data_IF_281790110283
#
_entry.id   IF_281790110283
#
_cell.length_a   1.000
_cell.length_b   1.000
_cell.length_c   1.000
_cell.angle_alpha   90.00
_cell.angle_beta   90.00
_cell.angle_gamma   90.00
#
_symmetry.space_group_name_H-M   'P 1'
#
loop_
_entity.id
_entity.type
_entity.pdbx_description
1 polymer ?
#
# COMPACT_ATOMS: atom_id res chain seq x y z
N UNK A 1 17.53 10.78 -20.87
CA UNK A 1 16.05 11.26 -20.72
C UNK A 1 14.87 10.21 -20.82
N UNK A 2 14.69 9.37 -21.41
CA UNK A 2 13.63 8.32 -22.08
C UNK A 2 13.87 7.32 -21.08
N UNK A 3 14.96 6.89 -20.95
CA UNK A 3 15.29 5.82 -20.17
C UNK A 3 14.45 5.93 -19.08
N UNK A 4 14.72 7.29 -18.32
CA UNK A 4 13.90 7.33 -16.77
C UNK A 4 12.62 7.51 -16.62
N UNK A 5 12.23 7.98 -17.77
CA UNK A 5 10.74 7.96 -18.05
C UNK A 5 10.17 6.68 -18.22
N UNK A 6 10.88 6.08 -18.78
CA UNK A 6 10.46 4.45 -18.67
C UNK A 6 10.08 3.66 -17.56
N UNK A 7 11.85 4.06 -16.95
CA UNK A 7 11.54 3.15 -15.70
C UNK A 7 10.81 3.52 -14.30
N UNK A 8 10.58 4.83 -14.69
CA UNK A 8 9.27 5.55 -13.45
C UNK A 8 7.82 5.04 -13.94
N UNK A 9 7.59 4.72 -15.46
CA UNK A 9 6.42 3.97 -15.88
C UNK A 9 6.14 2.93 -15.22
N UNK A 10 7.32 1.94 -15.52
CA UNK A 10 7.17 0.79 -14.97
C UNK A 10 7.08 0.36 -13.73
N UNK A 11 7.82 0.93 -13.01
CA UNK A 11 7.67 1.33 -11.58
C UNK A 11 6.30 1.45 -10.91
N UNK A 12 5.86 2.41 -11.64
CA UNK A 12 4.76 2.67 -11.09
C UNK A 12 3.32 1.64 -11.95
N UNK A 13 3.38 1.25 -12.94
CA UNK A 13 2.22 0.04 -13.36
C UNK A 13 2.69 -1.07 -12.47
N UNK A 14 4.05 -0.81 -12.07
CA UNK A 14 4.10 -2.25 -11.23
C UNK A 14 3.44 -2.33 -9.72
N UNK A 15 3.63 -1.13 -9.25
CA UNK A 15 2.87 -0.60 -8.13
C UNK A 15 1.63 -1.00 -8.42
N UNK A 16 1.06 -0.19 -9.29
CA UNK A 16 -0.44 -0.19 -9.32
C UNK A 16 -0.85 -1.78 -9.34
N UNK A 17 -0.40 -2.50 -9.80
CA UNK A 17 -0.97 -3.47 -10.38
C UNK A 17 -0.98 -4.67 -8.61
N UNK A 18 0.16 -4.91 -8.85
CA UNK A 18 0.30 -5.24 -6.90
C UNK A 18 -0.62 -4.85 -6.28
N UNK A 19 -1.21 -3.40 -6.07
CA UNK A 19 -1.78 -2.79 -4.62
C UNK A 19 -3.47 -3.04 -5.24
N UNK A 20 -3.71 -3.44 -6.61
CA UNK A 20 -4.80 -3.60 -6.91
C UNK A 20 -5.12 -4.80 -7.08
N UNK A 21 -4.56 -6.00 -7.03
CA UNK A 21 -4.73 -7.01 -6.89
C UNK A 21 -4.29 -7.92 -6.01
N UNK A 22 -5.04 -7.78 -4.71
CA UNK A 22 -4.53 -8.78 -3.60
C UNK A 22 -4.59 -10.30 -3.51
N UNK A 23 -5.28 -10.77 -4.46
CA UNK A 23 -4.76 -11.91 -4.85
C UNK A 23 -3.38 -12.66 -5.25
N UNK A 24 -2.49 -11.29 -5.87
CA UNK A 24 -1.08 -11.24 -6.13
C UNK A 24 0.26 -11.23 -4.43
N UNK A 25 -1.05 -10.64 -3.57
CA UNK A 25 -0.01 -10.35 -2.36
C UNK A 25 0.87 -11.62 -1.52
N UNK A 26 2.23 -12.14 -1.83
CA UNK A 26 2.36 -13.04 -0.68
C UNK A 26 2.33 -13.08 0.58
N UNK A 27 1.71 -11.60 1.58
CA UNK A 27 1.15 -11.93 2.72
C UNK A 27 -0.08 -11.52 2.74
N UNK A 28 -0.97 -11.88 2.11
CA UNK A 28 -2.18 -11.42 1.92
C UNK A 28 -2.96 -12.23 3.49
N UNK A 29 -3.85 -11.39 4.39
CA UNK A 29 -4.39 -10.34 3.76
C UNK A 29 -3.82 -8.41 3.61
N UNK A 30 -2.33 -8.87 3.74
CA UNK A 30 -1.66 -7.44 4.04
C UNK A 30 -0.46 -6.93 2.77
N UNK A 31 -0.15 -5.97 2.36
CA UNK A 31 0.60 -5.61 1.31
C UNK A 31 1.01 -5.13 2.36
N UNK A 32 2.95 -5.31 2.41
CA UNK A 32 3.61 -4.19 3.05
C UNK A 32 4.14 -3.04 2.10
N UNK A 33 4.45 -1.23 2.62
CA UNK A 33 4.36 -0.80 1.82
C UNK A 33 5.44 0.09 2.51
N UNK A 34 6.22 1.12 1.65
CA UNK A 34 7.23 1.97 2.02
C UNK A 34 7.46 3.21 1.37
N UNK A 35 7.28 4.20 2.05
CA UNK A 35 7.35 5.47 1.80
C UNK A 35 8.85 6.13 2.13
N UNK A 36 9.57 6.78 0.81
CA UNK A 36 11.21 7.20 1.21
C UNK A 36 10.95 8.60 1.14
N UNK A 37 11.75 9.47 1.92
CA UNK A 37 11.19 10.52 1.74
C UNK A 37 12.82 11.35 2.19
N UNK A 38 13.69 12.48 0.83
CA UNK A 38 14.82 12.57 1.23
C UNK A 38 14.84 13.33 2.49
N UNK A 39 15.68 13.33 3.53
CA UNK A 39 16.41 14.04 4.69
C UNK A 39 15.31 13.07 5.76
N UNK A 40 14.80 12.12 5.78
CA UNK A 40 13.41 11.23 6.75
C UNK A 40 13.89 9.92 6.84
N UNK A 41 13.65 9.29 7.89
CA UNK A 41 13.53 7.80 7.97
C UNK A 41 12.35 7.16 7.05
N UNK A 42 12.68 6.05 6.69
CA UNK A 42 11.62 5.56 6.18
C UNK A 42 10.34 4.83 7.06
N UNK A 43 8.94 5.65 6.07
CA UNK A 43 8.43 5.25 6.57
C UNK A 43 7.28 3.48 6.28
N UNK A 44 6.87 3.09 6.72
CA UNK A 44 6.21 1.42 6.71
C UNK A 44 5.02 1.92 6.77
N UNK A 45 4.22 1.49 6.04
CA UNK A 45 2.82 1.09 5.71
C UNK A 45 2.30 -0.02 5.11
N UNK A 46 0.91 -0.47 5.60
CA UNK A 46 0.48 -1.76 5.10
C UNK A 46 -1.22 -1.25 4.61
N UNK A 47 -1.31 -1.78 3.17
CA UNK A 47 -2.41 -2.17 2.90
C UNK A 47 -2.96 -2.92 3.06
N UNK A 48 -4.35 -3.22 3.49
CA UNK A 48 -5.22 -4.24 4.29
C UNK A 48 -6.50 -4.80 3.09
N UNK A 49 -6.26 -6.24 2.79
CA UNK A 49 -7.86 -6.51 2.15
C UNK A 49 -8.58 -7.73 3.02
N UNK A 50 -8.81 -6.57 4.42
CA UNK A 50 -9.53 -7.96 5.47
C UNK A 50 -10.91 -8.08 4.97
N UNK A 51 -11.58 -6.87 4.24
CA UNK A 51 -12.38 -6.82 3.70
C UNK A 51 -12.43 -7.60 1.77
N UNK A 52 -11.56 -8.15 1.90
CA UNK A 52 -11.88 -8.66 0.05
C UNK A 52 -12.90 -9.14 0.20
N UNK A 53 -13.99 -8.60 0.51
CA UNK A 53 -15.25 -8.91 0.70
C UNK A 53 -15.89 -7.58 0.03
N UNK A 54 -15.45 -6.39 0.11
CA UNK A 54 -15.75 -5.27 -0.57
C UNK A 54 -15.76 -5.00 -2.40
N UNK A 55 -15.53 -6.59 -2.53
CA UNK A 55 -15.48 -6.19 -4.45
C UNK A 55 -15.01 -5.15 -4.63
N UNK A 56 -15.57 -4.85 -6.16
CA UNK A 56 -15.08 -4.08 -6.83
C UNK A 56 -15.91 -2.39 -6.45
N UNK A 57 -16.67 -2.39 -5.80
CA UNK A 57 -17.29 -1.30 -5.16
C UNK A 57 -16.97 -1.17 -3.92
N UNK A 58 -16.25 -1.27 -3.16
CA UNK A 58 -15.46 -1.21 -1.71
C UNK A 58 -14.00 -0.77 -1.71
N UNK A 59 -13.44 -0.21 -2.76
CA UNK A 59 -12.03 -0.38 -2.52
C UNK A 59 -11.59 1.01 -1.71
N UNK A 60 -11.64 0.77 -0.43
CA UNK A 60 -10.87 1.78 -0.23
C UNK A 60 -9.34 1.29 -0.21
N UNK A 61 -8.65 2.52 -0.63
CA UNK A 61 -6.99 2.09 -0.43
C UNK A 61 -6.67 2.92 0.50
N UNK A 62 -6.78 2.24 1.90
CA UNK A 62 -6.38 3.10 3.35
C UNK A 62 -5.29 2.31 3.56
N UNK A 63 -4.02 3.05 3.87
CA UNK A 63 -2.62 2.76 4.51
C UNK A 63 -2.90 2.59 5.94
N UNK A 64 -2.37 1.40 6.45
CA UNK A 64 -1.89 1.91 7.97
C UNK A 64 -1.00 1.89 8.14
N UNK A 65 -0.28 2.95 9.18
CA UNK A 65 0.96 3.34 9.78
C UNK A 65 1.06 2.33 10.38
N UNK A 66 2.00 1.10 9.87
CA UNK A 66 2.69 0.12 10.74
C UNK A 66 3.78 -0.59 10.13
N UNK A 67 4.77 -1.43 10.50
CA UNK A 67 5.54 -2.20 10.19
C UNK A 67 4.64 -3.81 10.28
N UNK A 68 4.79 -4.46 8.99
CA UNK A 68 3.98 -5.74 8.70
C UNK A 68 4.45 -6.87 9.97
N UNK A 69 5.80 -6.75 10.19
CA UNK A 69 6.16 -7.58 11.14
C UNK A 69 5.58 -7.28 12.87
N UNK A 70 5.08 -6.20 12.95
CA UNK A 70 5.10 -5.43 14.41
C UNK A 70 2.98 -5.61 14.73
N UNK A 71 2.41 -5.68 13.47
CA UNK A 71 1.01 -5.41 13.32
C UNK A 71 0.48 -6.36 14.49
N UNK A 72 -0.37 -5.58 15.56
CA UNK A 72 -1.35 -6.27 16.23
C UNK A 72 -2.18 -7.76 15.93
N UNK A 73 -2.62 -8.64 16.90
CA UNK A 73 -2.69 -9.80 16.90
C UNK A 73 -4.40 -9.90 15.72
N UNK A 74 -4.94 -8.58 16.47
CA UNK A 74 -6.46 -8.26 16.40
C UNK A 74 -6.95 -7.46 15.22
N UNK A 75 -7.46 -8.06 14.99
CA UNK A 75 -8.42 -6.40 13.33
C UNK A 75 -8.84 -5.56 13.81
N UNK A 76 -9.56 -5.33 15.07
CA UNK A 76 -9.80 -3.82 16.01
C UNK A 76 -8.67 -3.31 15.82
N UNK A 77 -7.48 -4.00 16.33
CA UNK A 77 -6.90 -3.36 16.75
C UNK A 77 -5.77 -2.32 15.60
N UNK A 78 -5.53 -3.85 14.53
CA UNK A 78 -4.85 -3.06 13.40
C UNK A 78 -5.82 -1.84 12.73
N UNK A 79 -7.01 -2.08 12.71
CA UNK A 79 -8.12 -1.00 12.61
C UNK A 79 -7.71 0.73 12.98
N UNK A 80 -7.46 0.26 14.67
CA UNK A 80 -7.10 1.60 14.96
C UNK A 80 -5.89 2.53 15.03
N UNK A 81 -4.89 1.43 14.14
CA UNK A 81 -3.50 2.28 13.93
C UNK A 81 -4.11 3.43 12.84
N UNK A 82 -2.70 4.14 13.36
CA UNK A 82 -2.77 5.47 12.03
C UNK A 82 -3.17 5.09 11.04
N UNK A 83 -3.64 6.03 9.43
CA UNK A 83 -3.86 5.63 8.43
C UNK A 83 -3.89 6.95 7.78
N UNK A 84 -3.63 6.45 6.44
CA UNK A 84 -4.04 7.27 5.69
C UNK A 84 -5.16 6.57 4.51
N UNK A 85 -5.93 7.31 4.62
CA UNK A 85 -7.36 7.33 3.70
C UNK A 85 -7.19 7.53 2.27
N UNK A 86 -7.19 6.85 1.11
CA UNK A 86 -6.97 7.17 -0.34
C UNK A 86 -8.11 6.62 -1.16
N UNK A 87 -8.83 6.85 -2.12
CA UNK A 87 -9.97 6.16 -2.85
C UNK A 87 -9.70 5.58 -3.74
N UNK A 88 -8.45 5.24 -4.16
CA UNK A 88 -7.58 4.64 -5.27
C UNK A 88 -6.45 4.37 -5.13
N UNK A 89 -5.64 3.20 -5.36
CA UNK A 89 -4.19 3.02 -5.34
C UNK A 89 -3.68 4.23 -6.14
N UNK A 90 -4.30 4.32 -7.59
CA UNK A 90 -3.21 5.88 -7.64
C UNK A 90 -2.89 7.12 -6.63
N UNK A 91 -3.89 7.09 -5.77
CA UNK A 91 -3.42 8.22 -4.95
C UNK A 91 -2.47 7.40 -3.95
N UNK A 92 -2.66 6.05 -3.45
CA UNK A 92 -1.41 5.58 -2.35
C UNK A 92 0.19 6.12 -3.31
N UNK A 93 0.03 5.52 -4.70
CA UNK A 93 1.60 6.30 -5.23
C UNK A 93 1.63 7.35 -5.34
N UNK A 94 0.83 8.20 -5.93
CA UNK A 94 1.33 9.23 -5.74
C UNK A 94 1.57 10.12 -4.11
N UNK A 95 1.31 9.49 -3.58
CA UNK A 95 1.32 9.64 -2.20
C UNK A 95 2.76 9.50 -1.26
N UNK A 96 3.32 8.65 -2.70
CA UNK A 96 4.85 8.10 -2.69
C UNK A 96 4.82 6.42 -2.07
N UNK A 97 3.95 5.99 -1.58
CA UNK A 97 4.07 4.81 -1.23
C UNK A 97 4.32 3.44 -2.31
N UNK A 98 5.31 2.94 -2.02
CA UNK A 98 5.54 1.93 -3.10
C UNK A 98 5.70 0.58 -2.10
N UNK A 99 5.40 -0.57 -2.96
CA UNK A 99 5.42 -2.02 -2.41
C UNK A 99 6.64 -2.04 -2.00
N UNK A 100 6.60 -2.79 -0.62
CA UNK A 100 8.48 -2.70 -0.36
C UNK A 100 8.45 -4.71 -0.41
#
# INVERSE_FOLDING_TARGET
MSTTTLASEHDRQRNLLFMSRPGLWPQWPFLPLVRRRPGREDECGVLCDVLGLNGPAGHSATVHIANLFTLPGRLEEILALPKEVHDLPEEVYEAGWRVD
#
